data_IF_724389146616
#
_entry.id   IF_724389146616
#
_cell.length_a   1.000
_cell.length_b   1.000
_cell.length_c   1.000
_cell.angle_alpha   90.00
_cell.angle_beta   90.00
_cell.angle_gamma   90.00
#
_symmetry.space_group_name_H-M   'P 1'
#
loop_
_entity.id
_entity.type
_entity.pdbx_description
1 polymer ?
#
# COMPACT_ATOMS: atom_id res chain seq x y z
N UNK A 1 13.60 -39.47 28.11
CA UNK A 1 13.01 -39.32 26.47
C UNK A 1 13.80 -37.43 26.34
N UNK A 2 14.63 -36.81 25.93
CA UNK A 2 15.04 -35.89 25.87
C UNK A 2 14.71 -35.27 24.26
N UNK A 3 13.41 -34.38 24.35
CA UNK A 3 13.34 -33.55 23.09
C UNK A 3 14.51 -33.15 22.81
N UNK A 4 14.58 -32.98 21.86
CA UNK A 4 16.26 -32.06 20.88
C UNK A 4 14.96 -31.24 20.61
N UNK A 5 15.23 -29.60 21.59
CA UNK A 5 15.02 -28.62 21.27
C UNK A 5 15.46 -28.97 19.42
N UNK A 6 14.25 -28.57 18.21
CA UNK A 6 15.25 -27.78 17.38
C UNK A 6 15.58 -26.49 17.14
N UNK A 7 16.74 -26.38 16.88
CA UNK A 7 17.38 -24.99 17.10
C UNK A 7 16.62 -24.24 15.98
N UNK A 8 16.14 -22.98 16.47
CA UNK A 8 15.54 -22.05 15.41
C UNK A 8 16.18 -21.49 14.37
N UNK A 9 15.90 -21.85 12.93
CA UNK A 9 16.75 -21.30 11.77
C UNK A 9 16.54 -19.45 12.13
N UNK A 10 17.80 -18.78 12.01
CA UNK A 10 17.57 -17.62 12.27
C UNK A 10 17.77 -16.59 11.27
N UNK A 11 17.07 -16.16 10.84
CA UNK A 11 16.49 -15.17 9.91
C UNK A 11 17.12 -13.68 9.93
N UNK A 12 18.95 -13.70 9.63
CA UNK A 12 18.99 -12.15 9.60
C UNK A 12 18.30 -11.02 8.52
N UNK A 13 17.37 -10.38 9.45
CA UNK A 13 16.57 -9.35 8.85
C UNK A 13 17.53 -8.43 8.11
N UNK A 14 18.70 -8.01 8.24
CA UNK A 14 19.81 -7.14 7.22
C UNK A 14 20.05 -7.83 6.16
N UNK A 15 20.09 -9.12 6.04
CA UNK A 15 20.11 -10.33 4.89
C UNK A 15 20.25 -9.66 3.56
N UNK A 16 21.58 -10.10 3.32
CA UNK A 16 21.50 -9.99 1.11
C UNK A 16 21.78 -10.51 0.57
N UNK A 17 21.54 -11.94 1.21
CA UNK A 17 21.84 -13.37 0.82
C UNK A 17 21.46 -13.57 -0.73
N UNK A 18 20.63 -13.50 -1.20
CA UNK A 18 20.09 -13.54 -2.62
C UNK A 18 19.44 -12.43 -3.26
N UNK A 19 19.86 -11.97 -4.10
CA UNK A 19 19.06 -11.37 -4.91
C UNK A 19 18.49 -11.42 -5.77
N UNK A 20 17.31 -11.04 -5.74
CA UNK A 20 15.97 -11.55 -6.93
C UNK A 20 15.51 -10.36 -7.47
N UNK A 21 15.39 -8.95 -6.87
CA UNK A 21 14.90 -8.08 -7.98
C UNK A 21 15.49 -6.84 -7.53
N UNK A 22 15.98 -6.05 -8.55
CA UNK A 22 16.05 -4.61 -8.31
C UNK A 22 16.03 -3.83 -9.58
N UNK A 23 15.32 -2.28 -9.40
CA UNK A 23 14.53 -1.78 -10.30
C UNK A 23 14.04 -0.49 -9.49
N UNK A 24 13.39 -0.18 -10.93
CA UNK A 24 12.07 1.06 -10.37
C UNK A 24 11.04 0.13 -10.22
N UNK A 25 10.32 0.79 -9.18
CA UNK A 25 8.56 -0.26 -9.30
C UNK A 25 7.93 0.81 -10.40
N UNK A 26 6.87 -0.15 -11.63
CA UNK A 26 5.95 0.35 -12.34
C UNK A 26 4.96 1.36 -11.98
N UNK A 27 4.68 1.33 -10.01
CA UNK A 27 3.70 1.90 -9.30
C UNK A 27 4.14 3.37 -8.69
N UNK A 28 5.19 3.71 -9.21
CA UNK A 28 5.48 5.26 -9.27
C UNK A 28 4.67 6.22 -10.13
N UNK A 29 4.57 7.25 -9.82
CA UNK A 29 3.88 8.56 -10.34
C UNK A 29 4.76 9.22 -11.48
N UNK A 30 4.12 8.75 -12.50
CA UNK A 30 5.12 8.79 -13.63
C UNK A 30 5.42 9.87 -14.31
N UNK A 31 6.80 10.08 -14.96
CA UNK A 31 6.83 11.49 -15.93
C UNK A 31 6.98 11.17 -17.42
N UNK A 32 6.23 10.63 -17.51
CA UNK A 32 6.20 10.19 -19.47
C UNK A 32 6.07 11.27 -20.03
N UNK A 33 6.78 11.80 -20.72
CA UNK A 33 6.84 12.97 -21.67
C UNK A 33 5.58 13.89 -21.37
N UNK A 34 5.87 15.03 -20.15
CA UNK A 34 5.32 15.99 -20.46
C UNK A 34 5.81 17.07 -21.01
N UNK A 35 4.85 18.26 -21.87
CA UNK A 35 5.94 19.51 -22.05
C UNK A 35 5.94 20.43 -21.13
N UNK A 36 7.12 20.80 -21.36
CA UNK A 36 7.21 22.02 -20.29
C UNK A 36 5.99 22.95 -19.38
N UNK A 37 5.35 23.18 -20.60
CA UNK A 37 4.18 23.54 -19.53
C UNK A 37 2.91 22.88 -18.46
N UNK A 38 3.47 21.56 -18.49
CA UNK A 38 3.07 20.56 -17.50
C UNK A 38 3.95 20.06 -16.29
N UNK A 39 5.02 21.24 -16.41
CA UNK A 39 5.66 20.77 -15.21
C UNK A 39 5.75 21.06 -13.89
N UNK A 40 4.52 21.34 -13.40
CA UNK A 40 3.82 21.69 -12.39
C UNK A 40 3.95 20.50 -11.46
N UNK A 41 3.18 19.35 -12.01
CA UNK A 41 3.14 17.89 -11.68
C UNK A 41 3.77 17.23 -10.60
N UNK A 42 3.02 16.55 -9.72
CA UNK A 42 3.97 15.51 -8.94
C UNK A 42 4.76 14.61 -9.15
N UNK A 43 5.99 14.30 -8.74
CA UNK A 43 6.95 13.93 -9.36
C UNK A 43 7.57 12.37 -8.41
N UNK A 44 7.56 11.62 -8.33
CA UNK A 44 7.58 10.58 -7.59
C UNK A 44 7.72 9.53 -7.92
N UNK A 45 8.72 8.51 -7.85
CA UNK A 45 9.26 7.34 -8.37
C UNK A 45 10.12 6.25 -7.36
N UNK A 46 9.84 5.04 -7.23
CA UNK A 46 10.31 4.27 -5.69
C UNK A 46 11.08 2.87 -6.53
N UNK A 47 12.38 3.36 -6.34
CA UNK A 47 13.53 2.69 -6.25
C UNK A 47 13.14 1.08 -5.24
N UNK A 48 12.97 0.04 -5.80
CA UNK A 48 12.91 -1.39 -4.88
C UNK A 48 14.28 -2.24 -4.98
N UNK A 49 14.43 -2.95 -3.83
CA UNK A 49 15.26 -4.17 -3.94
C UNK A 49 14.92 -5.16 -2.95
N UNK A 50 15.00 -6.24 -3.54
CA UNK A 50 14.16 -7.64 -3.22
C UNK A 50 14.97 -8.31 -2.97
N UNK A 51 15.48 -9.50 -1.76
CA UNK A 51 16.26 -10.48 -1.67
C UNK A 51 15.72 -11.38 -0.39
N UNK A 52 16.10 -12.82 -1.19
CA UNK A 52 15.40 -14.05 -0.51
C UNK A 52 16.38 -14.26 0.90
N UNK A 53 15.74 -14.31 1.36
CA UNK A 53 16.29 -14.67 3.00
C UNK A 53 16.17 -16.32 3.45
N UNK A 54 15.10 -16.84 3.28
CA UNK A 54 14.66 -18.12 3.05
C UNK A 54 13.73 -18.41 2.46
N UNK A 55 13.25 -19.92 2.21
CA UNK A 55 12.72 -20.31 1.48
C UNK A 55 12.38 -22.01 1.90
N UNK A 56 10.90 -22.17 2.41
CA UNK A 56 10.84 -23.88 2.24
C UNK A 56 9.33 -24.03 1.51
N UNK A 57 8.50 -25.21 1.62
CA UNK A 57 7.91 -25.33 1.05
C UNK A 57 6.49 -24.77 1.32
N UNK A 58 6.41 -24.50 2.42
CA UNK A 58 5.02 -23.45 3.17
C UNK A 58 5.20 -21.88 3.61
N UNK A 59 6.53 -21.64 3.18
CA UNK A 59 6.84 -20.11 3.90
C UNK A 59 8.21 -19.63 3.06
N UNK A 60 8.30 -18.55 2.85
CA UNK A 60 8.99 -17.49 1.95
C UNK A 60 9.22 -16.64 2.60
N UNK A 61 10.58 -15.98 3.28
CA UNK A 61 11.26 -15.04 3.91
C UNK A 61 11.61 -13.82 2.69
N UNK A 62 11.22 -12.90 2.63
CA UNK A 62 12.13 -11.80 2.07
C UNK A 62 12.32 -10.69 2.51
N UNK A 63 13.26 -9.69 1.85
CA UNK A 63 13.86 -8.91 2.67
C UNK A 63 13.24 -7.75 1.48
N UNK A 64 12.75 -6.90 1.43
CA UNK A 64 11.89 -5.54 0.42
C UNK A 64 12.57 -4.34 1.27
N UNK A 65 13.35 -3.35 0.56
CA UNK A 65 13.82 -2.00 0.42
C UNK A 65 13.22 -1.39 -0.81
N UNK A 66 12.63 0.09 -0.14
CA UNK A 66 12.44 0.54 -0.87
C UNK A 66 12.51 2.08 -0.21
N UNK A 67 12.90 2.95 -1.50
CA UNK A 67 13.37 4.78 -1.29
C UNK A 67 12.35 5.32 -2.54
N UNK A 68 11.93 6.25 -1.43
CA UNK A 68 10.46 7.06 -2.78
C UNK A 68 11.36 8.54 -2.83
N UNK A 69 11.54 8.61 -4.05
CA UNK A 69 12.39 9.91 -4.38
C UNK A 69 11.40 10.92 -5.13
N UNK A 70 11.35 11.87 -4.66
CA UNK A 70 10.49 13.22 -5.30
C UNK A 70 11.87 14.58 -5.59
N UNK A 71 11.66 14.79 -6.65
CA UNK A 71 12.64 15.77 -7.40
C UNK A 71 14.62 15.69 -7.09
N UNK A 72 14.10 14.32 -7.25
CA UNK A 72 15.69 13.75 -6.89
C UNK A 72 16.50 13.74 -5.81
N UNK A 73 15.64 13.53 -4.46
CA UNK A 73 15.85 13.51 -3.36
C UNK A 73 14.88 12.59 -2.34
N UNK A 74 15.44 11.59 -1.50
CA UNK A 74 15.10 11.00 -1.26
C UNK A 74 13.45 10.97 0.12
N UNK A 75 12.70 10.98 -0.39
CA UNK A 75 11.58 11.77 0.08
C UNK A 75 11.20 10.52 1.37
N UNK A 76 11.26 9.11 1.57
CA UNK A 76 11.36 8.44 2.80
C UNK A 76 11.73 6.80 2.15
N UNK A 77 11.93 6.25 3.09
CA UNK A 77 12.45 5.10 3.11
C UNK A 77 11.54 4.04 3.64
N UNK A 78 11.95 2.56 3.30
CA UNK A 78 10.75 1.29 3.68
C UNK A 78 12.18 0.18 4.03
N UNK A 79 12.05 -0.32 5.15
CA UNK A 79 12.66 -1.53 4.86
C UNK A 79 11.46 -3.02 5.31
N UNK A 80 11.52 -3.65 5.24
CA UNK A 80 10.43 -4.75 4.92
C UNK A 80 11.28 -6.02 4.74
N UNK A 81 10.63 -6.99 5.81
CA UNK A 81 10.45 -8.48 6.08
C UNK A 81 8.94 -9.05 5.64
N UNK A 82 8.73 -9.84 4.16
CA UNK A 82 7.78 -10.42 3.90
C UNK A 82 7.61 -11.41 4.09
N UNK A 83 6.68 -12.20 4.63
CA UNK A 83 6.71 -13.61 5.38
C UNK A 83 5.63 -14.08 4.49
N UNK A 84 5.82 -14.96 3.35
CA UNK A 84 4.71 -15.12 3.06
C UNK A 84 4.16 -16.95 3.05
N UNK A 85 3.41 -16.61 3.12
CA UNK A 85 2.85 -18.38 4.01
C UNK A 85 1.72 -18.81 3.02
N UNK A 86 1.74 -19.87 2.56
CA UNK A 86 1.09 -20.84 1.82
C UNK A 86 0.17 -21.86 3.02
N UNK A 87 0.08 -22.02 4.47
CA UNK A 87 -0.36 -22.70 5.44
C UNK A 87 -0.77 -21.36 6.33
N UNK A 88 -1.96 -21.91 6.94
CA UNK A 88 -2.62 -21.39 8.08
C UNK A 88 -2.26 -22.21 9.71
N UNK A 89 -1.05 -23.33 9.23
CA UNK A 89 -0.80 -23.59 10.53
C UNK A 89 0.53 -23.26 10.93
N UNK A 90 0.55 -22.09 11.83
CA UNK A 90 1.51 -21.52 12.20
C UNK A 90 1.15 -21.13 13.46
N UNK A 91 2.29 -21.07 14.44
CA UNK A 91 2.15 -20.01 15.65
C UNK A 91 3.35 -19.28 15.56
N UNK A 92 2.99 -18.07 16.15
CA UNK A 92 3.85 -16.82 16.91
C UNK A 92 4.43 -16.70 18.51
N UNK A 93 5.30 -16.73 18.71
CA UNK A 93 5.76 -16.37 20.24
C UNK A 93 6.78 -15.21 19.87
N UNK A 94 7.07 -14.30 21.09
CA UNK A 94 7.53 -13.36 21.31
C UNK A 94 8.36 -14.00 22.69
N UNK A 95 9.47 -14.07 22.49
CA UNK A 95 10.24 -14.49 24.33
C UNK A 95 11.66 -13.68 23.72
N UNK A 96 11.46 -12.16 23.67
CA UNK A 96 13.06 -10.87 23.34
C UNK A 96 12.68 -11.14 21.72
N UNK A 97 12.90 -12.78 21.03
CA UNK A 97 12.57 -12.33 19.51
C UNK A 97 11.91 -12.80 19.17
N UNK A 98 10.99 -12.27 17.62
CA UNK A 98 10.11 -12.81 17.04
C UNK A 98 10.41 -14.33 16.37
N UNK A 99 9.81 -15.32 16.71
CA UNK A 99 9.65 -16.74 16.31
C UNK A 99 8.34 -16.92 15.99
N UNK A 100 8.92 -17.33 14.27
CA UNK A 100 7.40 -17.73 13.94
C UNK A 100 7.38 -19.58 13.26
N UNK A 101 6.72 -20.48 14.20
CA UNK A 101 6.67 -21.85 13.64
C UNK A 101 5.72 -21.59 12.79
N UNK A 102 6.38 -22.80 11.50
CA UNK A 102 5.62 -22.59 10.42
C UNK A 102 6.10 -23.94 9.69
N UNK A 103 5.32 -24.91 9.25
CA UNK A 103 5.61 -26.42 8.89
C UNK A 103 6.34 -27.28 9.76
N UNK A 104 6.26 -27.22 11.40
CA UNK A 104 7.12 -27.50 12.36
C UNK A 104 8.13 -26.97 12.52
N UNK A 105 8.80 -26.28 11.40
CA UNK A 105 10.03 -25.37 11.57
C UNK A 105 10.05 -24.14 12.41
N UNK A 106 10.75 -24.06 13.57
CA UNK A 106 10.81 -22.29 14.20
C UNK A 106 11.75 -21.89 13.03
N UNK A 107 11.56 -20.50 12.89
CA UNK A 107 11.97 -19.58 12.10
C UNK A 107 12.32 -18.40 12.94
N UNK A 108 13.07 -17.90 13.63
CA UNK A 108 13.83 -16.67 14.60
C UNK A 108 13.88 -15.22 13.51
N UNK A 109 12.79 -14.69 13.51
CA UNK A 109 13.55 -13.47 13.06
C UNK A 109 14.38 -12.16 13.28
N UNK A 110 15.25 -11.94 12.97
CA UNK A 110 15.85 -10.87 13.76
C UNK A 110 15.83 -9.56 12.94
N UNK A 111 15.30 -8.83 13.44
CA UNK A 111 15.21 -7.45 12.92
C UNK A 111 15.90 -6.90 12.57
N UNK A 112 16.58 -5.74 11.32
CA UNK A 112 17.62 -5.58 11.17
C UNK A 112 17.52 -3.97 11.75
N UNK A 113 16.52 -3.35 12.64
CA UNK A 113 16.03 -1.81 13.11
C UNK A 113 14.30 -2.73 13.54
N UNK A 114 14.28 -1.23 14.81
CA UNK A 114 13.13 -1.48 15.85
C UNK A 114 12.16 -0.79 14.19
N UNK A 115 12.68 -0.12 13.09
CA UNK A 115 11.76 0.58 12.64
C UNK A 115 11.42 -0.62 11.04
N UNK A 116 12.15 -1.51 10.90
CA UNK A 116 12.11 -2.84 9.65
C UNK A 116 10.63 -3.50 9.92
N UNK A 117 10.21 -3.03 9.29
CA UNK A 117 8.37 -3.56 9.11
C UNK A 117 8.51 -5.23 8.88
N UNK A 118 7.38 -6.22 9.73
CA UNK A 118 7.23 -7.38 9.50
C UNK A 118 5.75 -7.26 8.87
N UNK A 119 5.92 -8.08 7.43
CA UNK A 119 4.62 -8.82 7.19
C UNK A 119 4.56 -10.18 7.13
N UNK A 120 3.24 -10.68 7.50
CA UNK A 120 2.90 -11.98 7.51
C UNK A 120 1.35 -12.26 6.43
N UNK A 121 1.71 -13.05 4.99
CA UNK A 121 0.89 -12.43 4.19
C UNK A 121 0.85 -14.40 3.71
N UNK A 122 -0.25 -14.54 4.08
CA UNK A 122 -1.78 -15.40 4.05
C UNK A 122 -2.07 -15.70 2.70
N UNK A 123 -1.37 -16.57 1.72
CA UNK A 123 -1.53 -16.61 0.39
C UNK A 123 -2.57 -17.09 0.01
N UNK A 124 -4.05 -16.81 -0.71
CA UNK A 124 -5.18 -17.41 -0.69
C UNK A 124 -6.16 -18.04 0.27
N UNK A 125 -5.53 -17.63 1.36
CA UNK A 125 -6.40 -17.66 2.25
C UNK A 125 -6.51 -16.35 3.07
N UNK A 126 -7.47 -16.55 4.36
CA UNK A 126 -8.20 -15.76 5.39
C UNK A 126 -6.40 -15.67 6.32
N UNK A 127 -5.85 -14.94 7.29
CA UNK A 127 -5.32 -15.08 8.07
C UNK A 127 -5.65 -15.81 9.80
N UNK A 128 -4.91 -16.71 9.98
CA UNK A 128 -5.69 -17.22 11.17
C UNK A 128 -6.40 -16.04 12.56
N UNK A 129 -7.13 -16.71 12.73
CA UNK A 129 -7.81 -15.18 13.73
C UNK A 129 -6.57 -15.39 15.15
N UNK A 130 -6.52 -14.70 16.06
CA UNK A 130 -5.49 -14.62 17.44
C UNK A 130 -4.40 -15.03 17.34
N UNK A 131 -3.80 -15.00 15.65
CA UNK A 131 -2.17 -15.15 15.45
C UNK A 131 -1.42 -14.44 16.30
N UNK A 132 -1.93 -13.39 16.58
CA UNK A 132 -0.93 -12.25 16.84
C UNK A 132 -0.85 -12.10 18.98
N UNK A 133 -1.90 -13.34 19.58
CA UNK A 133 -2.10 -12.84 20.57
C UNK A 133 -0.48 -12.80 21.22
N UNK A 134 -0.03 -11.75 22.14
CA UNK A 134 0.96 -11.47 23.07
C UNK A 134 1.77 -11.78 22.25
N UNK A 135 2.09 -10.75 21.34
CA UNK A 135 2.97 -10.28 20.55
C UNK A 135 2.64 -8.88 20.32
N UNK A 136 3.86 -8.40 20.84
CA UNK A 136 3.92 -6.40 21.47
C UNK A 136 4.59 -5.43 19.96
N UNK A 137 5.66 -6.53 19.24
CA UNK A 137 6.15 -5.90 18.27
C UNK A 137 4.82 -5.58 17.14
N UNK A 138 4.68 -4.40 16.37
CA UNK A 138 4.17 -4.06 15.63
C UNK A 138 4.36 -5.07 14.05
N UNK A 139 3.31 -5.60 14.13
CA UNK A 139 3.24 -7.13 12.85
C UNK A 139 2.06 -6.61 12.31
N UNK A 140 2.19 -6.50 11.03
CA UNK A 140 1.44 -6.88 9.74
C UNK A 140 0.42 -8.08 9.47
N UNK A 141 -0.26 -8.32 9.68
CA UNK A 141 -1.15 -9.44 9.08
C UNK A 141 -2.24 -9.31 8.14
N UNK A 142 -2.12 -10.06 6.79
CA UNK A 142 -2.77 -9.94 5.66
C UNK A 142 -3.15 -11.69 5.24
N UNK A 143 -4.32 -11.48 5.06
CA UNK A 143 -5.17 -12.62 4.57
C UNK A 143 -5.21 -12.39 2.73
N UNK A 144 -5.50 -13.57 2.77
CA UNK A 144 -5.70 -13.38 0.77
C UNK A 144 -4.72 -12.84 -0.33
N UNK A 145 -3.44 -12.89 0.97
CA UNK A 145 -2.38 -11.56 -0.14
C UNK A 145 -1.79 -12.37 -1.43
N UNK A 146 -1.78 -11.35 -1.96
CA UNK A 146 -0.87 -11.53 -3.18
C UNK A 146 0.39 -10.50 -3.58
N UNK A 147 1.21 -10.89 -4.35
CA UNK A 147 2.09 -10.05 -4.87
C UNK A 147 2.29 -8.71 -6.42
N UNK A 148 0.73 -9.04 -7.03
CA UNK A 148 0.59 -8.88 -7.87
C UNK A 148 -0.70 -7.71 -7.79
N UNK A 149 -0.43 -6.38 -8.26
CA UNK A 149 -0.95 -5.18 -7.84
C UNK A 149 -1.69 -5.49 -9.49
N UNK A 150 -3.52 -4.79 -8.62
CA UNK A 150 -4.53 -5.14 -9.44
C UNK A 150 -5.59 -4.05 -9.06
N UNK A 151 -6.40 -3.80 -10.35
CA UNK A 151 -7.38 -2.93 -10.37
C UNK A 151 -8.81 -3.00 -9.77
N UNK A 152 -9.66 -2.38 -8.73
CA UNK A 152 -10.59 -3.00 -8.61
C UNK A 152 -11.64 -1.15 -8.48
N UNK A 153 -12.64 -1.83 -8.05
CA UNK A 153 -14.23 -0.57 -8.30
C UNK A 153 -14.27 -0.10 -6.81
N UNK A 154 -14.50 0.37 -6.64
CA UNK A 154 -15.17 0.92 -5.18
C UNK A 154 -16.87 1.02 -4.94
N UNK A 155 -17.56 1.07 -3.60
CA UNK A 155 -18.61 1.53 -3.89
C UNK A 155 -18.54 2.88 -4.00
N UNK A 156 -17.86 4.00 -3.50
CA UNK A 156 -18.02 4.91 -4.25
C UNK A 156 -17.84 5.46 -5.89
N UNK A 157 -19.06 6.27 -6.15
CA UNK A 157 -18.86 6.45 -7.69
C UNK A 157 -17.29 7.56 -8.07
N UNK A 158 -16.50 7.03 -8.88
CA UNK A 158 -15.08 7.74 -9.65
C UNK A 158 -14.47 7.87 -8.39
N UNK A 159 -14.34 6.97 -7.66
CA UNK A 159 -13.16 6.67 -6.93
C UNK A 159 -12.77 4.73 -6.82
N UNK A 160 -11.35 4.78 -7.24
CA UNK A 160 -10.72 2.88 -7.82
C UNK A 160 -9.93 3.28 -7.10
N UNK A 161 -9.68 1.79 -6.77
CA UNK A 161 -7.81 1.12 -6.10
C UNK A 161 -7.10 0.82 -7.07
N UNK A 162 -6.02 0.92 -6.79
CA UNK A 162 -4.65 0.03 -7.62
C UNK A 162 -3.46 -0.06 -6.44
N UNK A 163 -3.57 -1.62 -6.51
CA UNK A 163 -2.00 -1.91 -5.54
C UNK A 163 -2.44 -3.69 -5.14
N UNK A 164 -1.54 -3.97 -4.33
CA UNK A 164 -1.86 -5.20 -3.89
C UNK A 164 -3.45 -5.70 -3.23
N UNK A 165 -4.10 -7.38 -2.73
CA UNK A 165 -4.51 -7.54 -2.60
C UNK A 165 -5.53 -7.08 -0.81
N UNK A 166 -3.64 -7.21 -0.32
CA UNK A 166 -3.78 -6.63 0.94
C UNK A 166 -4.03 -5.50 1.34
N UNK A 167 -3.50 -4.20 0.25
CA UNK A 167 -3.80 -2.89 0.25
C UNK A 167 -5.11 -2.73 0.07
N UNK A 168 -5.60 -3.19 -1.13
CA UNK A 168 -6.86 -3.12 -1.57
C UNK A 168 -7.92 -3.73 -0.07
N UNK A 169 -7.90 -4.44 0.02
CA UNK A 169 -8.46 -5.51 1.76
C UNK A 169 -8.51 -4.24 2.77
N UNK A 170 -7.16 -3.36 2.79
CA UNK A 170 -7.30 -2.58 3.99
C UNK A 170 -8.13 -1.17 3.68
N UNK A 171 -8.20 -0.94 2.66
CA UNK A 171 -8.52 0.57 2.00
C UNK A 171 -10.19 -0.40 2.21
N UNK A 172 -10.81 -1.11 1.81
CA UNK A 172 -11.99 -1.71 1.96
C UNK A 172 -12.67 -1.74 3.03
N UNK A 173 -11.94 -2.17 4.09
CA UNK A 173 -11.97 -2.04 5.74
C UNK A 173 -12.35 -0.76 5.98
N UNK A 174 -11.33 0.20 5.67
CA UNK A 174 -11.92 1.57 5.82
C UNK A 174 -13.12 1.42 5.56
N UNK A 175 -13.47 1.44 4.22
CA UNK A 175 -14.49 2.27 3.32
C UNK A 175 -15.67 1.70 3.58
N UNK A 176 -16.04 0.76 4.41
CA UNK A 176 -16.97 -0.40 4.95
C UNK A 176 -17.15 0.31 6.39
N UNK A 177 -16.36 1.29 7.15
CA UNK A 177 -16.54 2.09 8.05
C UNK A 177 -17.54 3.13 7.71
N UNK A 178 -17.44 3.80 7.08
CA UNK A 178 -17.90 5.10 6.29
C UNK A 178 -19.17 5.33 6.93
N UNK A 179 -20.25 4.69 6.78
CA UNK A 179 -21.56 4.39 6.81
C UNK A 179 -21.65 5.17 8.63
N UNK A 180 -20.59 4.28 9.40
CA UNK A 180 -20.70 4.81 10.68
C UNK A 180 -20.30 6.07 11.04
N UNK A 181 -20.15 6.59 10.20
CA UNK A 181 -19.46 8.45 10.46
C UNK A 181 -20.03 9.17 9.11
N UNK A 182 -20.89 9.45 9.68
CA UNK A 182 -21.65 10.49 8.81
C UNK A 182 -21.36 12.23 9.13
N UNK A 183 -20.65 12.08 9.86
CA UNK A 183 -19.83 13.57 9.77
C UNK A 183 -18.37 13.46 8.58
N UNK A 184 -17.75 12.58 8.40
CA UNK A 184 -16.55 12.11 7.11
C UNK A 184 -17.71 11.69 5.88
N UNK A 185 -18.53 11.46 6.05
CA UNK A 185 -18.81 11.38 4.90
C UNK A 185 -19.51 12.51 4.28
N UNK A 186 -20.06 13.40 5.04
CA UNK A 186 -20.80 14.67 4.49
C UNK A 186 -19.58 15.53 4.42
N UNK A 187 -18.31 15.86 4.25
CA UNK A 187 -17.34 16.41 4.26
C UNK A 187 -16.73 15.26 3.46
N UNK A 188 -16.53 14.27 2.63
CA UNK A 188 -15.99 13.84 1.61
C UNK A 188 -17.35 14.38 0.49
N UNK A 189 -18.77 14.24 0.28
CA UNK A 189 -19.83 14.54 -0.02
C UNK A 189 -19.57 15.92 -0.50
N UNK A 190 -19.08 17.35 0.64
CA UNK A 190 -19.69 18.32 -0.25
C UNK A 190 -18.30 18.86 -0.70
N UNK A 191 -17.00 18.07 -0.46
CA UNK A 191 -15.81 17.91 -1.59
C UNK A 191 -16.55 17.64 -3.01
N UNK A 192 -17.18 16.72 -3.24
CA UNK A 192 -17.27 16.01 -4.71
C UNK A 192 -18.41 17.13 -5.46
N UNK A 193 -19.49 17.62 -4.34
CA UNK A 193 -20.30 18.53 -4.38
C UNK A 193 -19.93 19.61 -5.67
N UNK A 194 -18.24 20.28 -5.58
CA UNK A 194 -18.25 21.52 -5.95
C UNK A 194 -17.75 21.30 -7.22
N UNK A 195 -18.71 20.01 -8.63
CA UNK A 195 -17.82 19.42 -9.41
C UNK A 195 -19.05 19.50 -10.32
N UNK A 196 -19.52 19.40 -11.43
CA UNK A 196 -20.41 19.24 -12.20
C UNK A 196 -19.88 17.77 -13.07
N UNK A 197 -18.88 17.45 -12.85
CA UNK A 197 -18.44 16.37 -13.50
C UNK A 197 -17.61 15.77 -12.08
N UNK A 198 -17.62 14.60 -11.29
CA UNK A 198 -17.16 14.32 -10.14
C UNK A 198 -15.55 13.79 -10.92
N UNK A 199 -14.49 14.35 -10.24
CA UNK A 199 -13.23 13.72 -11.18
C UNK A 199 -12.98 12.24 -10.79
N UNK A 200 -12.46 11.28 -11.49
CA UNK A 200 -12.20 9.84 -11.00
C UNK A 200 -10.84 9.92 -10.31
N UNK A 201 -10.87 9.27 -9.55
CA UNK A 201 -9.53 8.81 -8.37
C UNK A 201 -9.10 7.71 -8.41
N UNK A 202 -8.22 7.71 -8.23
CA UNK A 202 -7.47 6.19 -8.09
C UNK A 202 -6.41 6.44 -6.71
N UNK A 203 -6.78 5.44 -5.97
CA UNK A 203 -5.86 5.31 -4.67
C UNK A 203 -5.02 4.13 -5.26
N UNK A 204 -4.07 4.16 -4.88
CA UNK A 204 -2.89 3.67 -5.40
C UNK A 204 -1.83 3.50 -4.33
N UNK A 205 -1.80 2.38 -3.91
CA UNK A 205 -0.66 2.21 -3.13
C UNK A 205 1.15 2.76 -2.58
N UNK A 206 1.02 3.29 -1.41
CA UNK A 206 2.22 4.13 -1.27
C UNK A 206 3.23 3.02 -0.79
N UNK A 207 4.23 2.80 -1.53
CA UNK A 207 5.36 2.00 -0.64
C UNK A 207 6.44 2.71 0.48
N UNK A 208 6.72 3.93 -0.13
CA UNK A 208 7.39 5.24 1.08
C UNK A 208 7.13 6.41 1.22
N UNK A 209 7.30 7.07 1.79
CA UNK A 209 7.41 8.71 2.28
C UNK A 209 5.73 8.89 2.12
N UNK A 210 5.72 10.15 2.16
CA UNK A 210 3.99 11.26 2.39
C UNK A 210 3.21 10.42 1.17
N UNK A 211 1.37 11.00 1.42
CA UNK A 211 1.23 10.58 0.27
C UNK A 211 1.44 11.67 -0.62
N UNK A 212 1.05 11.31 -2.02
CA UNK A 212 1.00 12.23 -3.43
C UNK A 212 -0.01 12.06 -4.50
N UNK A 213 -0.09 13.36 -4.75
CA UNK A 213 -1.06 12.92 -6.00
C UNK A 213 -0.38 13.84 -7.28
N UNK A 214 -0.97 12.85 -8.43
CA UNK A 214 -0.87 13.60 -9.88
C UNK A 214 -1.39 12.75 -11.02
N UNK A 215 -1.17 13.36 -12.34
CA UNK A 215 -1.50 12.24 -13.44
C UNK A 215 -0.74 10.94 -14.05
N UNK A 216 0.08 11.12 -13.07
CA UNK A 216 0.99 10.06 -13.89
C UNK A 216 1.03 8.86 -13.39
N UNK A 217 0.20 7.68 -13.82
CA UNK A 217 0.72 6.03 -14.22
C UNK A 217 -0.71 5.84 -15.10
N UNK A 218 -0.10 4.87 -15.92
CA UNK A 218 -0.65 4.56 -17.42
C UNK A 218 -1.43 2.82 -16.73
N UNK A 219 -2.56 3.26 -15.99
CA UNK A 219 -3.64 2.32 -15.71
C UNK A 219 -4.28 1.25 -16.76
N UNK A 220 -4.17 1.83 -18.13
CA UNK A 220 -4.44 0.86 -18.83
C UNK A 220 -3.82 -0.56 -19.43
N UNK A 221 -2.83 -0.24 -18.99
CA UNK A 221 -1.76 -1.57 -18.94
C UNK A 221 -1.87 -2.45 -18.08
N UNK A 222 -2.18 -2.42 -16.75
CA UNK A 222 -2.73 -2.56 -15.74
C UNK A 222 -4.31 -3.18 -14.93
N UNK A 223 -5.28 -2.31 -16.12
CA UNK A 223 -6.33 -2.15 -16.09
C UNK A 223 -7.62 -3.65 -16.58
N UNK A 224 -8.21 -4.24 -16.06
CA UNK A 224 -8.77 -5.72 -16.75
C UNK A 224 -9.52 -4.75 -17.68
N UNK A 225 -9.54 -5.47 -18.91
CA UNK A 225 -10.66 -5.20 -20.18
C UNK A 225 -12.53 -4.68 -19.85
N UNK A 226 -12.64 -5.44 -18.75
CA UNK A 226 -14.05 -5.12 -17.99
C UNK A 226 -14.24 -3.84 -17.68
N UNK A 227 -12.99 -3.40 -17.11
CA UNK A 227 -13.19 -1.70 -16.39
C UNK A 227 -12.50 -0.68 -17.87
N UNK A 228 -12.05 -1.37 -18.76
CA UNK A 228 -11.24 -0.04 -19.94
C UNK A 228 -12.43 1.18 -20.23
N UNK A 229 -13.71 0.61 -20.13
CA UNK A 229 -14.65 1.91 -20.26
C UNK A 229 -14.63 2.78 -18.82
N UNK A 230 -14.44 2.95 -17.74
CA UNK A 230 -14.90 4.07 -16.57
C UNK A 230 -13.38 4.59 -16.24
N UNK A 231 -12.53 4.41 -16.98
CA UNK A 231 -11.24 5.39 -17.01
C UNK A 231 -11.19 6.00 -18.72
N UNK A 232 -11.67 7.47 -18.99
CA UNK A 232 -11.38 7.79 -20.03
C UNK A 232 -9.82 8.31 -20.36
N UNK A 233 -8.89 8.35 -19.35
CA UNK A 233 -7.63 8.40 -19.36
C UNK A 233 -7.79 9.89 -18.64
N UNK A 234 -8.59 10.44 -17.77
CA UNK A 234 -8.53 11.62 -17.02
C UNK A 234 -9.03 11.56 -16.10
N UNK A 235 -7.86 10.90 -15.17
CA UNK A 235 -8.13 10.60 -13.58
C UNK A 235 -6.95 10.94 -12.92
N UNK A 236 -6.59 11.07 -11.58
CA UNK A 236 -5.78 11.67 -10.89
C UNK A 236 -5.69 10.32 -10.08
N UNK A 237 -4.24 10.19 -9.75
CA UNK A 237 -3.73 8.67 -8.85
C UNK A 237 -3.21 9.68 -7.26
N UNK A 238 -3.65 9.21 -6.57
CA UNK A 238 -3.04 9.32 -4.95
C UNK A 238 -2.48 8.31 -4.25
N UNK A 239 -1.03 8.35 -4.00
CA UNK A 239 -0.27 7.44 -3.36
C UNK A 239 -1.09 7.41 -1.72
N UNK A 240 -1.24 6.31 -1.20
CA UNK A 240 -1.74 5.79 -0.04
C UNK A 240 -1.40 4.54 0.59
N UNK A 241 -0.48 4.84 1.87
CA UNK A 241 -0.38 3.72 2.62
C UNK A 241 -1.29 3.84 3.91
N UNK A 242 -2.03 2.36 3.92
CA UNK A 242 -3.16 1.93 4.97
C UNK A 242 -2.65 1.75 5.72
N UNK A 243 -1.63 1.82 6.47
CA UNK A 243 -0.70 0.58 7.41
C UNK A 243 0.10 2.08 8.21
N UNK A 244 0.20 3.29 7.55
CA UNK A 244 0.79 4.50 8.26
C UNK A 244 -0.33 5.50 8.40
N UNK A 245 -1.18 5.72 9.79
CA UNK A 245 -2.24 6.81 9.61
C UNK A 245 -1.62 8.09 10.67
N UNK A 246 -0.46 8.31 10.98
CA UNK A 246 -0.16 9.29 11.41
C UNK A 246 -1.07 9.97 12.46
N UNK A 247 -1.26 8.86 13.46
CA UNK A 247 -1.75 8.87 14.83
C UNK A 247 -3.61 9.48 14.90
N UNK A 248 -3.94 9.56 13.86
CA UNK A 248 -5.38 9.29 13.19
C UNK A 248 -6.12 7.65 13.00
N UNK A 249 -7.24 7.52 13.12
CA UNK A 249 -7.54 6.10 12.51
C UNK A 249 -8.14 6.22 11.39
N UNK A 250 -7.59 4.97 10.66
CA UNK A 250 -7.21 4.79 9.48
C UNK A 250 -8.36 5.79 8.84
N UNK A 251 -9.73 5.48 8.71
CA UNK A 251 -10.73 5.91 7.80
C UNK A 251 -10.96 7.31 8.26
N UNK A 252 -10.59 8.14 8.99
CA UNK A 252 -10.13 9.30 8.89
C UNK A 252 -9.06 10.42 8.37
N UNK A 253 -7.85 9.11 8.14
CA UNK A 253 -6.97 9.60 7.41
C UNK A 253 -7.07 9.43 5.77
N UNK A 254 -7.57 8.20 5.33
CA UNK A 254 -7.84 8.09 4.21
C UNK A 254 -9.07 9.19 4.01
N UNK A 255 -10.17 9.34 4.52
CA UNK A 255 -11.17 10.62 3.85
C UNK A 255 -10.87 12.06 4.06
N UNK A 256 -9.76 12.80 5.03
CA UNK A 256 -9.15 13.90 4.90
C UNK A 256 -8.23 13.76 3.80
N UNK A 257 -7.42 12.78 2.98
CA UNK A 257 -6.76 13.05 2.14
C UNK A 257 -7.40 13.02 0.31
N UNK A 258 -8.49 12.24 0.66
CA UNK A 258 -9.49 11.86 -0.46
C UNK A 258 -10.50 13.47 -0.73
N UNK A 259 -10.52 14.13 0.58
CA UNK A 259 -11.35 15.52 1.00
C UNK A 259 -10.08 16.45 0.10
N UNK A 260 -9.14 16.72 0.52
CA UNK A 260 -7.60 17.74 -0.21
C UNK A 260 -7.17 17.28 -1.74
N UNK A 261 -7.83 15.44 -1.97
CA UNK A 261 -7.55 15.70 -3.14
C UNK A 261 -8.58 16.29 -4.15
N UNK A 262 -9.80 16.24 -3.96
CA UNK A 262 -10.66 17.08 -4.24
C UNK A 262 -10.56 18.76 -4.43
N UNK A 263 -10.40 18.92 -2.85
CA UNK A 263 -10.14 20.61 -2.49
C UNK A 263 -9.27 21.07 -3.85
N UNK A 264 -8.14 20.80 -4.06
CA UNK A 264 -7.19 20.56 -4.95
C UNK A 264 -7.35 20.73 -6.38
N UNK A 265 -7.93 19.95 -7.02
CA UNK A 265 -8.67 19.80 -8.24
C UNK A 265 -9.57 20.39 -8.68
N UNK A 266 -10.68 21.17 -7.40
CA UNK A 266 -11.53 22.50 -8.05
C UNK A 266 -10.60 23.61 -8.16
N UNK A 267 -9.55 23.54 -7.31
CA UNK A 267 -8.76 25.20 -6.90
C UNK A 267 -8.20 25.56 -8.48
N UNK A 268 -7.94 24.41 -9.32
CA UNK A 268 -7.27 24.35 -10.88
C UNK A 268 -8.12 24.68 -11.71
N UNK A 269 -10.12 24.41 -11.37
CA UNK A 269 -10.72 24.77 -12.02
C UNK A 269 -12.02 26.20 -11.97
N UNK A 270 -11.08 27.16 -11.20
CA UNK A 270 -11.58 28.75 -11.33
C UNK A 270 -11.74 28.64 -12.94
N UNK A 271 -12.53 28.71 -13.68
CA UNK A 271 -12.71 29.59 -14.99
C UNK A 271 -12.85 31.00 -14.62
N UNK A 272 -11.85 31.87 -15.04
CA UNK A 272 -12.57 33.45 -15.53
C UNK A 272 -13.88 33.57 -15.17
N UNK A 273 -13.92 34.02 -14.43
CA UNK A 273 -15.81 34.46 -14.32
C UNK A 273 -16.12 34.67 -15.83
N UNK A 274 -17.02 34.95 -16.30
CA UNK A 274 -17.18 35.15 -17.60
C UNK A 274 -17.08 36.63 -17.77
N UNK A 275 -16.57 36.87 -19.07
CA UNK A 275 -16.53 38.55 -18.99
C UNK A 275 -18.03 38.45 -19.35
N UNK A 276 -18.69 39.56 -18.60
CA UNK A 276 -20.32 40.24 -19.25
C UNK A 276 -19.74 40.79 -20.41
N UNK A 277 -20.30 40.15 -21.72
CA UNK A 277 -20.29 40.67 -23.02
C UNK A 277 -21.76 41.20 -23.12
N UNK A 278 -21.67 42.52 -22.93
CA UNK A 278 -22.29 43.71 -23.37
C UNK A 278 -22.40 45.40 -22.55
#
# INVERSE_FOLDING_TARGET
MTTQTANAQIIDGNGKVQEVAIGEMDEAIAYDNPTESQLTAARVYFNYELFDLYKASNVHVQRRLIEAIDAGTVAGTLDEILVWLTTTDVTLRQEGAFTLQADGQPLTIQQASPKQRIHLLFMGTEAPAHLTEGVTLPLRVDGNAGAQAQFEVTAIDHLYLYGTPQFQERVFEQLALLPGYPQLSRLLDTARKQYATVPDIVLMQCHAGPPQQGPGFDLHRAMPDKYAHLLSGNYTVVLYDPYDAEGLDGLTTLLRMLQHAYDTLASGMLFPAPTQGD
#
